data_IF_446456839834
#
_entry.id   IF_446456839834
#
_cell.length_a   1.000
_cell.length_b   1.000
_cell.length_c   1.000
_cell.angle_alpha   90.00
_cell.angle_beta   90.00
_cell.angle_gamma   90.00
#
_symmetry.space_group_name_H-M   'P 1'
#
loop_
_entity.id
_entity.type
_entity.pdbx_description
1 polymer ?
#
# COMPACT_ATOMS: atom_id res chain seq x y z
N UNK A 1 1.31 16.18 11.90
CA UNK A 1 1.92 17.37 12.82
C UNK A 1 3.19 17.81 12.40
N UNK A 2 3.22 18.01 11.32
CA UNK A 2 4.45 19.13 10.33
C UNK A 2 3.78 20.19 9.75
N UNK A 3 3.18 19.95 8.50
CA UNK A 3 2.95 21.48 7.96
C UNK A 3 1.83 21.90 8.82
N UNK A 4 0.57 21.07 9.30
CA UNK A 4 -0.10 21.36 9.82
C UNK A 4 0.60 22.46 11.23
N UNK A 5 1.19 22.02 12.13
CA UNK A 5 1.98 23.18 12.89
C UNK A 5 2.48 24.81 12.14
N UNK A 6 2.45 24.72 10.97
CA UNK A 6 2.41 26.20 10.46
C UNK A 6 1.24 27.03 9.67
N UNK A 7 -0.10 25.89 10.06
CA UNK A 7 -1.52 26.41 10.27
C UNK A 7 -1.75 25.83 8.58
N UNK A 8 -1.27 24.68 7.80
CA UNK A 8 -1.49 24.65 6.67
C UNK A 8 -2.48 23.07 6.61
N UNK A 9 -3.17 23.22 5.93
CA UNK A 9 -4.27 21.72 6.05
C UNK A 9 -4.61 21.11 4.85
N UNK A 10 -4.40 19.57 4.82
CA UNK A 10 -4.67 18.72 4.49
C UNK A 10 -5.97 18.72 3.65
N UNK A 11 -5.72 18.59 1.88
CA UNK A 11 -6.42 18.63 1.06
C UNK A 11 -6.95 20.45 0.56
N UNK A 12 -6.20 21.38 1.42
CA UNK A 12 -6.87 23.07 1.05
C UNK A 12 -5.22 23.01 0.57
N UNK A 13 -4.08 23.19 1.13
CA UNK A 13 -3.39 23.68 0.92
C UNK A 13 -2.17 22.53 0.26
N UNK A 14 -2.57 21.54 0.96
CA UNK A 14 -1.48 20.25 -0.18
C UNK A 14 -2.07 19.27 0.51
N UNK A 15 -1.23 17.93 -0.37
CA UNK A 15 -2.34 16.70 -0.33
C UNK A 15 -1.10 16.09 0.36
N UNK A 16 -1.76 14.69 0.72
CA UNK A 16 -0.65 13.86 1.41
C UNK A 16 -0.97 12.13 1.01
N UNK A 17 -0.48 11.46 0.27
CA UNK A 17 -0.54 10.00 -0.43
C UNK A 17 0.30 9.28 0.30
N UNK A 18 -0.33 7.80 1.06
CA UNK A 18 0.52 7.38 1.86
C UNK A 18 0.07 6.04 1.35
N UNK A 19 0.94 4.49 1.85
CA UNK A 19 0.46 3.23 1.49
C UNK A 19 0.15 2.98 3.06
N UNK A 20 -1.06 1.97 3.10
CA UNK A 20 -1.53 1.19 4.24
C UNK A 20 -1.39 0.08 4.38
N UNK A 21 -1.21 -1.48 5.40
CA UNK A 21 -1.28 -2.57 5.00
C UNK A 21 -2.54 -2.89 5.84
N UNK A 22 -3.27 -1.96 6.99
CA UNK A 22 -4.37 -1.97 7.82
C UNK A 22 -4.38 -0.40 7.64
N UNK A 23 -5.85 -0.60 7.65
CA UNK A 23 -6.81 0.21 7.52
C UNK A 23 -7.08 1.55 9.11
N UNK A 24 -5.53 1.92 9.07
CA UNK A 24 -6.03 3.01 10.06
C UNK A 24 -5.35 4.55 9.72
N UNK A 25 -4.72 4.83 8.36
CA UNK A 25 -4.41 6.05 8.20
C UNK A 25 -5.98 7.08 7.92
N UNK A 26 -7.04 6.90 7.46
CA UNK A 26 -8.02 7.52 7.61
C UNK A 26 -8.41 7.97 9.39
N UNK A 27 -7.84 7.13 9.97
CA UNK A 27 -8.58 7.15 11.62
C UNK A 27 -7.69 8.69 11.91
N UNK A 28 -6.59 8.77 11.49
CA UNK A 28 -5.26 9.62 11.85
C UNK A 28 -6.07 11.06 11.45
N UNK A 29 -5.93 10.71 10.03
CA UNK A 29 -6.46 12.21 8.44
C UNK A 29 -7.56 11.64 7.65
N UNK A 30 -8.61 12.02 7.86
CA UNK A 30 -9.30 11.52 7.06
C UNK A 30 -9.11 12.00 5.08
N UNK A 31 -8.63 13.27 5.20
CA UNK A 31 -8.48 13.85 4.11
C UNK A 31 -7.20 12.92 3.18
N UNK A 32 -6.59 12.12 3.69
CA UNK A 32 -5.24 11.51 3.00
C UNK A 32 -5.92 10.58 1.83
N UNK A 33 -4.99 10.53 0.76
CA UNK A 33 -5.16 9.72 -0.22
C UNK A 33 -4.27 8.42 0.24
N UNK A 34 -5.27 7.13 0.56
CA UNK A 34 -4.37 6.19 1.11
C UNK A 34 -4.49 4.50 0.05
N UNK A 35 -3.19 4.27 -0.45
CA UNK A 35 -3.99 3.18 -1.04
C UNK A 35 -3.28 1.95 -0.13
N UNK A 36 -4.62 0.58 -0.06
CA UNK A 36 -4.13 -0.14 0.78
C UNK A 36 -3.36 -1.49 -0.09
N UNK A 37 -2.50 -1.92 0.95
CA UNK A 37 -1.67 -2.92 0.40
C UNK A 37 -1.55 -4.32 0.84
N UNK A 38 -1.84 -5.24 -0.11
CA UNK A 38 -2.17 -6.48 0.03
C UNK A 38 -1.14 -7.64 0.31
N UNK A 39 -0.43 -6.72 1.69
CA UNK A 39 0.78 -8.19 2.15
C UNK A 39 0.53 -9.15 2.24
N UNK A 40 -0.69 -9.50 2.27
CA UNK A 40 -1.18 -10.98 2.81
C UNK A 40 -1.01 -11.36 1.48
N UNK A 41 -1.73 -11.12 0.16
CA UNK A 41 -1.14 -11.99 -1.52
C UNK A 41 0.44 -11.48 -2.00
N UNK A 42 0.99 -10.31 -1.43
CA UNK A 42 2.42 -10.81 -1.28
C UNK A 42 3.71 -12.15 -1.03
N UNK A 43 2.61 -11.89 0.59
CA UNK A 43 3.41 -13.08 1.54
C UNK A 43 2.90 -14.19 1.10
N UNK A 44 2.07 -14.66 0.29
CA UNK A 44 1.00 -15.80 -0.87
C UNK A 44 2.04 -16.28 -1.90
N UNK A 45 2.41 -15.10 -2.61
CA UNK A 45 3.39 -15.15 -3.38
C UNK A 45 4.98 -15.82 -2.87
N UNK A 46 5.85 -14.85 -1.87
CA UNK A 46 6.91 -15.30 -1.92
C UNK A 46 6.93 -16.86 -1.12
N UNK A 47 5.77 -17.30 -0.33
CA UNK A 47 5.79 -18.53 0.26
C UNK A 47 5.69 -19.94 -1.30
N UNK A 48 5.19 -19.08 -2.14
CA UNK A 48 5.04 -20.34 -3.35
C UNK A 48 6.27 -20.22 -4.22
N UNK A 49 6.67 -19.20 -4.71
CA UNK A 49 8.28 -19.23 -5.11
C UNK A 49 9.29 -19.49 -4.06
N UNK A 50 9.36 -19.78 -2.97
CA UNK A 50 10.04 -20.31 -2.38
C UNK A 50 9.72 -21.55 -2.40
N UNK A 51 9.57 -22.38 -1.88
CA UNK A 51 8.56 -23.68 -2.51
C UNK A 51 9.33 -23.82 -3.49
N UNK A 52 8.70 -23.32 -4.93
CA UNK A 52 9.22 -24.04 -6.39
C UNK A 52 10.43 -23.83 -6.70
N UNK A 53 11.33 -22.50 -5.74
CA UNK A 53 12.85 -23.02 -5.85
C UNK A 53 13.30 -24.12 -5.22
N UNK A 54 12.82 -24.74 -4.37
CA UNK A 54 13.15 -25.24 -2.87
C UNK A 54 13.04 -26.93 -4.22
N UNK A 55 11.84 -27.01 -4.81
CA UNK A 55 11.27 -28.16 -5.95
C UNK A 55 12.51 -27.78 -7.03
N UNK A 56 13.46 -27.10 -7.42
CA UNK A 56 13.89 -26.89 -8.49
C UNK A 56 13.36 -26.55 -9.77
N UNK A 57 11.92 -25.75 -9.59
CA UNK A 57 10.79 -25.39 -10.88
C UNK A 57 11.32 -23.96 -11.09
N UNK A 58 10.63 -24.12 -12.17
CA UNK A 58 11.10 -22.72 -12.97
C UNK A 58 11.31 -20.97 -12.40
N UNK A 59 13.01 -20.78 -12.34
CA UNK A 59 13.09 -19.21 -11.74
C UNK A 59 12.09 -17.89 -12.64
N UNK A 60 11.81 -17.80 -13.03
CA UNK A 60 10.54 -17.62 -14.09
C UNK A 60 9.24 -16.90 -13.99
N UNK A 61 8.80 -17.80 -13.06
CA UNK A 61 7.73 -17.76 -11.70
C UNK A 61 7.83 -16.70 -10.64
N UNK A 62 9.32 -17.13 -10.21
CA UNK A 62 9.84 -16.24 -8.80
C UNK A 62 9.73 -14.64 -8.79
N UNK A 63 9.25 -14.01 -9.63
CA UNK A 63 9.23 -12.70 -9.68
C UNK A 63 7.80 -12.08 -9.94
N UNK A 64 7.05 -11.30 -9.22
CA UNK A 64 6.03 -10.75 -9.20
C UNK A 64 6.26 -8.94 -8.67
N UNK A 65 5.44 -8.17 -9.50
CA UNK A 65 5.09 -6.87 -8.95
C UNK A 65 3.72 -6.54 -9.01
N UNK A 66 2.93 -6.51 -7.65
CA UNK A 66 1.90 -5.97 -7.53
C UNK A 66 1.82 -4.08 -8.18
N UNK A 67 0.92 -4.36 -9.10
CA UNK A 67 0.35 -2.75 -8.93
C UNK A 67 -0.74 -2.63 -8.78
N UNK A 68 -1.14 -0.95 -8.02
CA UNK A 68 -1.86 -1.07 -7.50
C UNK A 68 -3.42 -0.92 -8.45
N UNK A 69 -4.46 -0.57 -8.30
CA UNK A 69 -5.76 -0.71 -8.97
C UNK A 69 -6.50 0.71 -8.41
N UNK A 70 -7.02 1.28 -9.03
CA UNK A 70 -7.82 2.45 -8.66
C UNK A 70 -9.07 2.11 -7.39
N UNK A 71 -8.98 0.93 -7.57
CA UNK A 71 -9.55 0.26 -6.65
C UNK A 71 -9.44 0.12 -4.90
N UNK A 72 -7.95 0.58 -5.27
CA UNK A 72 -6.85 -0.07 -4.08
C UNK A 72 -6.67 1.52 -3.29
N UNK A 73 -7.23 2.85 -4.04
CA UNK A 73 -7.26 3.95 -3.07
C UNK A 73 -8.74 4.03 -2.59
N UNK A 74 -8.40 4.80 -1.48
CA UNK A 74 -9.41 5.55 -0.19
C UNK A 74 -8.99 6.63 -0.22
N UNK A 75 -10.14 7.39 -0.37
CA UNK A 75 -10.67 8.91 -0.09
C UNK A 75 -11.24 8.86 1.17
N UNK A 76 -10.87 10.17 1.67
CA UNK A 76 -12.08 9.96 2.78
C UNK A 76 -13.07 10.82 2.26
N UNK A 77 -14.37 10.55 2.52
CA UNK A 77 -15.55 10.99 2.38
C UNK A 77 -15.92 11.81 3.85
#
# INVERSE_FOLDING_TARGET
AGAERNGLKIAQDFDIASKEAIGFLHRFRKEMIVVTEDVGRAGNFLARAIMAAIEGRAPDESQGLEVPLLTDFRTGS
#
